data_IF_521018472275
#
_entry.id   IF_521018472275
#
_cell.length_a   1.000
_cell.length_b   1.000
_cell.length_c   1.000
_cell.angle_alpha   90.00
_cell.angle_beta   90.00
_cell.angle_gamma   90.00
#
_symmetry.space_group_name_H-M   'P 1'
#
loop_
_entity.id
_entity.type
_entity.pdbx_description
1 polymer ?
#
# COMPACT_ATOMS: atom_id res chain seq x y z
N UNK A 1 23.89 7.50 -31.43
CA UNK A 1 24.07 5.89 -30.44
C UNK A 1 23.24 6.76 -29.60
N UNK A 2 22.32 7.71 -29.13
CA UNK A 2 21.23 7.50 -27.87
C UNK A 2 19.75 6.44 -27.84
N UNK A 3 19.81 5.93 -29.02
CA UNK A 3 18.23 5.13 -28.85
C UNK A 3 18.31 3.30 -28.29
N UNK A 4 19.66 2.73 -28.84
CA UNK A 4 19.66 1.53 -28.67
C UNK A 4 19.27 1.18 -26.84
N UNK A 5 19.96 1.54 -26.06
CA UNK A 5 19.97 1.64 -24.84
C UNK A 5 18.44 1.88 -24.34
N UNK A 6 17.49 2.63 -24.24
CA UNK A 6 15.82 2.67 -24.14
C UNK A 6 14.97 2.00 -24.42
N UNK A 7 15.35 0.52 -25.42
CA UNK A 7 14.68 -0.39 -26.04
C UNK A 7 15.32 -1.33 -24.97
N UNK A 8 16.10 -2.00 -25.21
CA UNK A 8 16.90 -2.90 -24.00
C UNK A 8 16.66 -2.86 -22.96
N UNK A 9 16.25 -1.96 -21.78
CA UNK A 9 15.64 -1.62 -20.18
C UNK A 9 14.03 -1.78 -20.65
N UNK A 10 13.38 -1.39 -22.04
CA UNK A 10 12.09 -2.28 -22.36
C UNK A 10 12.05 -3.16 -22.13
N UNK A 11 12.50 -4.08 -22.84
CA UNK A 11 12.87 -5.34 -23.57
C UNK A 11 12.78 -6.10 -21.80
N UNK A 12 13.90 -6.19 -21.28
CA UNK A 12 14.43 -6.35 -20.65
C UNK A 12 13.75 -6.07 -19.08
N UNK A 13 12.29 -5.34 -18.90
CA UNK A 13 11.48 -5.40 -18.12
C UNK A 13 10.33 -5.95 -18.13
N UNK A 14 9.82 -5.89 -20.06
CA UNK A 14 8.90 -6.60 -20.30
C UNK A 14 9.18 -8.25 -20.03
N UNK A 15 9.97 -8.72 -20.33
CA UNK A 15 10.74 -10.04 -19.91
C UNK A 15 10.72 -10.53 -18.39
N UNK A 16 11.28 -9.95 -17.46
CA UNK A 16 11.25 -10.25 -16.33
C UNK A 16 9.69 -10.25 -15.42
N UNK A 17 8.90 -9.15 -16.22
CA UNK A 17 7.62 -9.62 -15.70
C UNK A 17 6.59 -10.84 -16.24
N UNK A 18 7.13 -11.07 -17.44
CA UNK A 18 6.35 -12.59 -18.24
C UNK A 18 7.12 -13.46 -18.04
N UNK A 19 8.36 -13.73 -17.34
CA UNK A 19 9.18 -14.85 -16.57
C UNK A 19 8.37 -15.04 -14.99
N UNK A 20 8.32 -14.18 -14.34
CA UNK A 20 7.47 -14.10 -13.07
C UNK A 20 6.48 -14.60 -13.18
N UNK A 21 5.97 -14.95 -14.36
CA UNK A 21 4.51 -15.62 -14.41
C UNK A 21 4.28 -16.97 -14.69
N UNK A 22 5.63 -17.35 -15.12
CA UNK A 22 5.46 -18.78 -15.53
C UNK A 22 6.31 -19.40 -14.67
N UNK A 23 6.75 -19.38 -13.00
CA UNK A 23 6.94 -19.75 -12.31
C UNK A 23 5.69 -20.30 -11.02
N UNK A 24 4.93 -19.69 -11.64
CA UNK A 24 3.56 -20.24 -10.22
C UNK A 24 2.51 -21.52 -10.60
N UNK A 25 2.66 -21.76 -12.34
CA UNK A 25 1.85 -22.74 -12.48
C UNK A 25 2.68 -24.41 -12.05
N UNK A 26 2.37 -24.59 -10.29
CA UNK A 26 2.19 -25.23 -9.80
C UNK A 26 1.02 -25.73 -11.00
N UNK A 27 0.97 -26.93 -11.28
CA UNK A 27 -0.04 -28.17 -11.95
C UNK A 27 -0.80 -28.77 -10.76
N UNK A 28 -1.51 -27.92 -9.89
CA UNK A 28 -2.84 -28.25 -9.37
C UNK A 28 -3.42 -29.38 -9.99
N UNK A 29 -3.95 -30.57 -10.06
CA UNK A 29 -5.17 -31.55 -10.18
C UNK A 29 -6.61 -31.02 -10.00
N UNK A 30 -7.34 -30.51 -10.88
CA UNK A 30 -8.78 -29.63 -10.28
C UNK A 30 -9.29 -29.85 -9.38
N UNK A 31 -8.95 -29.31 -8.28
CA UNK A 31 -9.53 -29.70 -7.07
C UNK A 31 -10.84 -29.06 -7.62
N UNK A 32 -12.05 -29.90 -6.91
CA UNK A 32 -13.39 -29.23 -7.63
C UNK A 32 -13.61 -28.11 -7.15
N UNK A 33 -13.86 -27.25 -7.43
CA UNK A 33 -13.86 -25.82 -6.49
C UNK A 33 -15.15 -26.14 -5.60
N UNK A 34 -15.56 -25.59 -4.85
CA UNK A 34 -16.77 -25.81 -4.10
C UNK A 34 -18.16 -25.04 -4.56
N UNK A 35 -18.86 -24.99 -5.11
CA UNK A 35 -19.86 -25.03 -5.63
C UNK A 35 -20.26 -23.69 -5.71
N UNK A 36 -19.73 -22.88 -4.15
CA UNK A 36 -20.57 -21.61 -4.13
C UNK A 36 -19.00 -20.64 -3.48
N UNK A 37 -18.41 -19.68 -4.10
CA UNK A 37 -17.90 -18.66 -3.09
C UNK A 37 -18.60 -17.66 -2.43
N UNK A 38 -18.49 -18.05 -1.22
CA UNK A 38 -19.69 -17.13 -0.14
C UNK A 38 -18.92 -15.83 0.23
N UNK A 39 -19.57 -14.95 0.09
CA UNK A 39 -19.02 -13.86 1.10
C UNK A 39 -18.91 -13.53 2.26
N UNK A 40 -18.42 -13.29 3.13
CA UNK A 40 -18.60 -12.28 4.61
C UNK A 40 -19.19 -11.43 4.65
N UNK A 41 -19.73 -11.29 5.57
CA UNK A 41 -20.15 -10.18 5.75
C UNK A 41 -19.53 -8.60 5.93
N UNK A 42 -20.26 -7.90 5.34
CA UNK A 42 -19.35 -6.69 5.15
C UNK A 42 -18.78 -5.76 6.33
N UNK A 43 -17.88 -5.49 6.07
CA UNK A 43 -16.68 -4.94 7.43
C UNK A 43 -16.91 -3.05 6.99
N UNK A 44 -16.70 -2.25 8.02
CA UNK A 44 -17.03 -0.93 7.97
C UNK A 44 -15.34 -0.63 8.64
N UNK A 45 -14.53 0.16 8.19
CA UNK A 45 -13.09 0.73 8.59
C UNK A 45 -12.78 2.07 8.22
N UNK A 46 -11.65 2.26 9.78
CA UNK A 46 -11.10 3.71 9.18
C UNK A 46 -9.79 3.75 9.14
N UNK A 47 -8.89 4.27 8.45
CA UNK A 47 -7.81 4.70 8.06
C UNK A 47 -7.26 6.06 8.70
N UNK A 48 -6.28 6.29 9.42
CA UNK A 48 -5.90 6.99 9.84
C UNK A 48 -4.42 7.10 9.26
N UNK A 49 -3.44 8.00 8.52
CA UNK A 49 -2.49 7.32 7.86
C UNK A 49 -1.60 9.08 7.83
N UNK A 50 -0.33 8.66 8.34
CA UNK A 50 0.44 10.25 7.65
C UNK A 50 1.75 9.26 7.12
N UNK A 51 1.88 9.89 5.85
CA UNK A 51 3.35 9.79 4.82
C UNK A 51 4.53 11.00 5.27
N UNK A 52 5.03 10.67 5.53
CA UNK A 52 6.53 11.82 5.50
C UNK A 52 7.38 11.15 4.45
N UNK A 53 7.55 12.16 3.60
CA UNK A 53 8.74 12.02 2.55
C UNK A 53 9.80 13.12 3.31
N UNK A 54 10.88 12.77 4.17
CA UNK A 54 11.97 14.20 4.95
C UNK A 54 13.26 13.50 3.53
N UNK A 55 13.44 15.03 3.11
CA UNK A 55 14.84 15.50 2.38
C UNK A 55 15.31 14.95 3.22
N UNK A 56 16.87 14.03 3.33
CA UNK A 56 18.05 14.53 4.21
C UNK A 56 19.05 14.36 3.34
N UNK A 57 19.02 14.12 1.88
CA UNK A 57 20.40 14.22 1.17
C UNK A 57 19.94 14.74 -0.51
N UNK A 58 20.42 14.74 -1.03
CA UNK A 58 20.62 15.28 -2.57
C UNK A 58 19.62 14.29 -3.39
N UNK A 59 20.02 13.35 -2.83
CA UNK A 59 19.15 11.98 -3.72
C UNK A 59 18.37 11.03 -2.60
N UNK A 60 18.56 11.45 -1.46
CA UNK A 60 17.94 10.35 -0.58
C UNK A 60 17.32 11.31 0.46
N UNK A 61 16.04 10.44 0.58
CA UNK A 61 15.04 10.74 1.98
C UNK A 61 14.78 9.14 3.02
N UNK A 62 13.59 10.40 3.92
CA UNK A 62 13.69 9.26 5.26
C UNK A 62 12.09 9.11 4.55
N UNK A 63 11.58 7.92 4.22
CA UNK A 63 10.01 7.62 4.41
C UNK A 63 9.67 7.26 5.47
N UNK A 64 8.94 8.21 5.91
CA UNK A 64 8.34 8.18 7.66
C UNK A 64 6.47 7.98 7.82
N UNK A 65 6.25 6.20 8.11
CA UNK A 65 4.68 6.56 7.99
C UNK A 65 3.97 5.98 9.20
N UNK A 66 3.09 6.31 9.25
CA UNK A 66 2.37 5.78 11.05
C UNK A 66 0.91 5.42 10.21
N UNK A 67 0.37 4.75 10.76
CA UNK A 67 -1.14 4.33 10.37
C UNK A 67 -1.94 3.81 11.46
N UNK A 68 -2.78 4.21 11.89
CA UNK A 68 -4.19 3.77 12.41
C UNK A 68 -4.94 3.11 12.34
N UNK A 69 -5.41 2.04 12.20
CA UNK A 69 -6.64 1.37 11.37
C UNK A 69 -8.05 1.08 12.71
N UNK A 70 -8.83 1.40 12.19
CA UNK A 70 -9.80 0.98 13.28
C UNK A 70 -10.97 0.15 12.63
N UNK A 71 -11.61 -0.67 13.48
CA UNK A 71 -12.56 -1.46 12.67
C UNK A 71 -13.84 -1.15 13.76
N UNK A 72 -14.76 -1.95 13.16
CA UNK A 72 -16.50 -2.23 13.75
C UNK A 72 -16.31 -2.37 14.92
N UNK A 73 -17.36 -2.54 15.46
CA UNK A 73 -17.88 -3.47 16.69
C UNK A 73 -19.52 -3.17 15.93
N UNK A 74 -20.05 -4.40 16.69
CA UNK A 74 -21.52 -4.69 16.68
C UNK A 74 -22.23 -3.77 16.95
N UNK A 75 -21.91 -2.60 17.97
CA UNK A 75 -22.69 -1.23 17.97
C UNK A 75 -21.83 0.21 17.25
N UNK A 76 -20.95 0.07 16.85
CA UNK A 76 -20.26 1.02 16.14
C UNK A 76 -19.88 0.76 14.59
N UNK A 77 -20.13 0.96 14.01
CA UNK A 77 -19.55 0.97 12.34
C UNK A 77 -18.52 1.85 12.38
N UNK A 78 -17.72 1.55 11.47
CA UNK A 78 -16.33 2.50 11.15
C UNK A 78 -15.23 2.68 12.17
N UNK A 79 -15.68 2.99 13.19
CA UNK A 79 -14.82 3.07 14.75
C UNK A 79 -14.73 2.95 15.87
N UNK A 80 -15.43 1.64 15.99
CA UNK A 80 -15.73 0.76 17.30
C UNK A 80 -14.24 0.49 17.77
N UNK A 81 -13.10 -0.10 17.73
CA UNK A 81 -12.30 -0.37 17.90
C UNK A 81 -10.60 -0.24 17.77
N UNK A 82 -9.70 -0.08 18.26
CA UNK A 82 -8.42 0.01 17.63
C UNK A 82 -7.88 -1.71 17.17
N UNK A 83 -7.81 -1.93 15.89
CA UNK A 83 -7.61 -3.60 15.20
C UNK A 83 -5.98 -2.99 15.27
N UNK A 84 -5.35 -2.09 14.32
CA UNK A 84 -3.60 -1.92 13.95
C UNK A 84 -2.80 -0.99 13.91
N UNK A 85 -1.93 -0.71 14.61
CA UNK A 85 -0.76 0.73 14.73
C UNK A 85 0.05 0.34 13.60
N UNK A 86 0.36 0.81 12.50
CA UNK A 86 1.77 0.60 11.69
C UNK A 86 2.81 1.94 11.94
N UNK A 87 3.78 0.97 12.13
CA UNK A 87 5.05 2.14 12.33
C UNK A 87 6.17 1.32 11.23
N UNK A 88 6.26 2.57 9.89
CA UNK A 88 6.92 1.78 8.87
C UNK A 88 7.77 2.90 8.57
N UNK A 89 8.79 2.70 8.58
CA UNK A 89 10.03 3.54 8.06
C UNK A 89 10.96 3.01 6.79
N UNK A 90 11.48 3.31 6.14
CA UNK A 90 12.67 3.43 4.67
C UNK A 90 13.40 4.75 3.97
N UNK A 91 14.60 3.99 4.02
CA UNK A 91 15.35 4.96 3.39
C UNK A 91 15.00 4.86 1.86
N UNK A 92 14.83 6.42 1.37
CA UNK A 92 14.53 6.11 -0.35
C UNK A 92 15.54 7.10 -0.95
N UNK A 93 15.78 6.22 -2.53
CA UNK A 93 16.93 6.84 -3.58
C UNK A 93 16.11 7.68 -4.64
N UNK A 94 16.05 8.96 -4.87
CA UNK A 94 15.57 9.66 -5.63
C UNK A 94 16.50 9.22 -7.13
N UNK A 95 16.09 8.10 -7.91
CA UNK A 95 17.01 7.80 -9.14
C UNK A 95 16.78 9.17 -10.44
N UNK A 96 15.32 9.71 -9.96
CA UNK A 96 15.33 11.04 -11.20
C UNK A 96 14.04 11.46 -10.67
N UNK A 97 13.26 12.83 -11.21
CA UNK A 97 12.06 13.09 -11.12
C UNK A 97 10.90 12.28 -11.01
N UNK A 98 11.25 11.16 -11.75
CA UNK A 98 9.74 10.14 -12.51
C UNK A 98 10.53 8.89 -11.72
N UNK A 99 11.57 8.41 -10.74
CA UNK A 99 11.11 7.51 -10.59
C UNK A 99 12.09 7.41 -9.50
N UNK A 100 11.76 6.30 -8.21
CA UNK A 100 12.52 6.57 -7.14
C UNK A 100 12.43 4.60 -6.47
N UNK A 101 13.03 4.33 -5.91
CA UNK A 101 13.34 3.38 -4.93
C UNK A 101 13.49 2.79 -3.44
N UNK A 102 12.89 2.27 -2.49
CA UNK A 102 12.91 2.34 -0.98
C UNK A 102 12.95 1.10 -0.74
N UNK A 103 13.85 1.10 0.52
CA UNK A 103 14.15 -0.12 1.53
C UNK A 103 13.49 0.56 2.71
N UNK A 104 13.01 -0.66 3.40
CA UNK A 104 12.78 -0.75 5.23
C UNK A 104 11.97 -1.46 5.54
N UNK A 105 11.93 -1.25 6.78
CA UNK A 105 11.16 -1.83 7.65
C UNK A 105 9.69 -1.84 8.25
N UNK A 106 8.91 -2.56 8.74
CA UNK A 106 7.41 -2.13 9.23
C UNK A 106 7.68 -2.94 10.67
N UNK A 107 7.08 -2.03 11.56
CA UNK A 107 6.46 -3.30 12.72
C UNK A 107 5.10 -2.35 12.65
N UNK A 108 4.34 -3.62 12.69
CA UNK A 108 2.85 -3.40 12.97
C UNK A 108 2.50 -4.27 13.96
N UNK A 109 1.60 -3.45 14.49
CA UNK A 109 0.82 -3.96 16.28
C UNK A 109 -0.67 -4.35 15.79
N UNK A 110 -0.95 -5.74 15.94
CA UNK A 110 -2.23 -5.94 16.09
C UNK A 110 -2.85 -6.18 17.10
N UNK A 111 -4.29 -5.48 17.37
CA UNK A 111 -5.12 -6.08 18.46
C UNK A 111 -6.17 -6.77 18.16
N UNK A 112 -6.16 -7.75 19.47
CA UNK A 112 -7.39 -8.73 19.02
C UNK A 112 -8.62 -8.05 19.12
N UNK A 113 -9.04 -7.91 18.15
CA UNK A 113 -10.41 -7.49 17.82
C UNK A 113 -11.81 -7.80 18.96
N UNK A 114 -11.43 -9.54 18.63
CA UNK A 114 -12.54 -10.35 19.68
C UNK A 114 -12.35 -10.39 21.09
N UNK A 115 -13.63 -9.73 21.42
CA UNK A 115 -13.31 -9.64 23.25
C UNK A 115 -14.01 -10.53 23.90
N UNK A 116 -14.62 -11.31 22.77
CA UNK A 116 -14.87 -12.62 23.66
C UNK A 116 -13.57 -13.74 23.79
N UNK A 117 -12.63 -13.72 22.66
CA UNK A 117 -11.16 -14.53 23.08
C UNK A 117 -10.17 -14.54 24.26
N UNK A 118 -9.87 -15.38 24.42
CA UNK A 118 -9.02 -15.59 25.76
C UNK A 118 -7.50 -15.53 25.06
N UNK A 119 -7.30 -15.51 23.95
CA UNK A 119 -5.67 -15.36 23.15
C UNK A 119 -5.15 -14.28 23.19
N UNK A 120 -4.02 -13.69 22.92
CA UNK A 120 -3.19 -12.55 23.22
C UNK A 120 -3.87 -11.56 22.69
N UNK A 121 -3.97 -10.60 23.26
CA UNK A 121 -4.59 -9.26 23.13
C UNK A 121 -3.70 -8.18 22.26
N UNK A 122 -2.30 -8.59 21.94
CA UNK A 122 -1.71 -8.23 20.94
C UNK A 122 -0.30 -8.87 20.31
N UNK A 123 -0.42 -8.47 19.17
CA UNK A 123 0.57 -9.53 18.38
C UNK A 123 1.28 -8.57 17.46
N UNK A 124 2.64 -8.65 17.22
CA UNK A 124 3.86 -7.94 16.90
C UNK A 124 3.69 -8.87 15.06
N UNK A 125 3.93 -7.85 13.96
CA UNK A 125 4.44 -8.54 12.87
C UNK A 125 4.99 -7.55 12.35
N UNK A 126 6.65 -8.41 11.93
CA UNK A 126 7.55 -7.21 11.21
C UNK A 126 7.45 -7.99 9.79
N UNK A 127 7.71 -6.69 9.30
CA UNK A 127 8.18 -6.91 7.61
C UNK A 127 9.42 -5.82 7.20
N UNK A 128 10.16 -6.66 6.22
CA UNK A 128 11.04 -6.14 5.41
C UNK A 128 10.43 -5.87 4.02
N UNK A 129 10.86 -4.51 3.59
CA UNK A 129 10.03 -4.46 2.23
C UNK A 129 10.86 -3.26 1.38
N UNK A 130 10.48 -3.59 -0.03
CA UNK A 130 10.89 -2.38 -0.93
C UNK A 130 10.45 -2.48 -1.74
N UNK A 131 10.32 -1.23 -2.83
CA UNK A 131 9.53 -0.24 -3.62
C UNK A 131 10.23 0.44 -4.28
N UNK A 132 9.52 0.06 -5.76
CA UNK A 132 9.64 0.87 -7.34
C UNK A 132 8.45 1.76 -7.16
N UNK A 133 8.90 3.25 -7.47
CA UNK A 133 7.77 4.03 -7.70
C UNK A 133 7.91 4.90 -8.97
N UNK A 134 7.26 4.69 -10.00
CA UNK A 134 7.46 5.43 -11.37
C UNK A 134 5.57 6.60 -11.14
N UNK A 135 6.97 7.95 -11.95
CA UNK A 135 5.54 8.89 -11.69
C UNK A 135 5.95 9.54 -13.13
N UNK A 136 4.62 9.77 -13.87
CA UNK A 136 4.54 10.25 -15.18
C UNK A 136 3.28 11.95 -14.83
N UNK A 137 4.26 12.45 -15.54
CA UNK A 137 3.43 13.93 -15.71
C UNK A 137 2.87 13.86 -16.90
N UNK A 138 1.50 14.25 -16.98
CA UNK A 138 0.47 14.55 -18.27
C UNK A 138 0.37 16.05 -18.57
N UNK A 139 -0.19 16.73 -19.21
CA UNK A 139 -0.28 17.79 -18.90
C UNK A 139 -0.82 18.44 -17.57
N UNK A 140 -1.97 18.24 -17.49
CA UNK A 140 -2.62 18.57 -16.40
C UNK A 140 -2.59 17.98 -14.83
N UNK A 141 -2.35 16.57 -15.17
CA UNK A 141 -2.64 15.54 -13.88
C UNK A 141 -1.38 14.72 -13.72
N UNK A 142 -0.85 13.78 -12.76
CA UNK A 142 0.07 12.89 -12.50
C UNK A 142 -0.36 11.17 -12.81
N UNK A 143 0.03 10.52 -13.14
CA UNK A 143 -0.22 9.31 -13.18
C UNK A 143 0.83 8.43 -12.13
N UNK A 144 0.75 7.59 -11.19
CA UNK A 144 1.81 7.06 -10.75
C UNK A 144 1.66 5.44 -10.69
N UNK A 145 2.79 4.72 -10.51
CA UNK A 145 2.94 2.95 -10.98
C UNK A 145 3.42 2.78 -9.41
N UNK A 146 2.85 2.03 -8.70
CA UNK A 146 3.99 1.38 -7.60
C UNK A 146 3.96 0.00 -7.62
N UNK A 147 5.24 -0.67 -7.67
CA UNK A 147 5.44 -1.80 -7.01
C UNK A 147 5.88 -2.10 -5.82
N UNK A 148 5.63 -2.72 -5.40
CA UNK A 148 6.16 -3.25 -3.52
C UNK A 148 5.96 -4.47 -3.26
N UNK A 149 6.80 -5.27 -2.84
CA UNK A 149 7.29 -6.22 -2.69
C UNK A 149 7.77 -6.32 -0.86
N UNK A 150 7.01 -6.71 0.12
CA UNK A 150 7.21 -6.67 1.44
C UNK A 150 7.09 -8.31 1.75
N UNK A 151 8.46 -8.55 2.63
CA UNK A 151 8.82 -10.27 2.98
C UNK A 151 8.25 -10.04 4.81
N UNK A 152 7.21 -10.78 5.27
CA UNK A 152 6.28 -10.79 6.24
C UNK A 152 6.45 -11.65 6.94
N UNK A 153 7.10 -11.81 7.81
CA UNK A 153 6.66 -12.91 9.41
C UNK A 153 5.38 -12.34 10.59
N UNK A 154 4.50 -13.10 10.45
CA UNK A 154 2.68 -12.95 10.84
C UNK A 154 2.73 -14.18 12.07
N UNK A 155 2.20 -13.54 12.84
CA UNK A 155 1.36 -14.87 13.99
C UNK A 155 0.59 -14.92 14.33
N UNK A 156 -0.59 -15.47 14.88
CA UNK A 156 -1.70 -15.66 15.09
C UNK A 156 -1.54 -14.71 16.64
N UNK A 157 -2.92 -15.44 17.48
CA UNK A 157 -3.24 -14.85 18.24
C UNK A 157 -3.27 -15.89 19.40
N UNK A 158 -3.25 -16.73 19.35
CA UNK A 158 -3.11 -18.30 20.03
C UNK A 158 -1.87 -17.85 20.72
N UNK A 159 -1.78 -18.15 21.98
CA UNK A 159 -0.37 -18.64 22.89
C UNK A 159 0.55 -19.04 22.02
N UNK A 160 0.65 -20.60 21.82
CA UNK A 160 1.42 -20.78 21.15
C UNK A 160 1.97 -20.93 19.87
N UNK A 161 1.25 -19.96 18.60
CA UNK A 161 1.06 -19.83 17.15
C UNK A 161 2.99 -19.70 17.08
N UNK A 162 3.34 -19.68 15.78
CA UNK A 162 4.58 -19.51 15.22
C UNK A 162 4.38 -18.50 14.46
N UNK A 163 5.45 -18.08 14.26
CA UNK A 163 5.63 -16.88 12.98
C UNK A 163 5.56 -17.34 12.05
N UNK A 164 4.82 -16.79 11.04
CA UNK A 164 4.59 -18.01 9.55
C UNK A 164 5.20 -16.79 8.72
N UNK A 165 5.88 -17.10 7.81
CA UNK A 165 6.85 -16.11 6.75
C UNK A 165 5.67 -16.49 5.47
N UNK A 166 5.85 -14.68 4.81
CA UNK A 166 4.94 -14.92 3.70
C UNK A 166 5.46 -13.59 2.59
N UNK A 167 5.62 -13.83 1.59
CA UNK A 167 6.19 -12.64 0.97
C UNK A 167 4.62 -12.30 0.29
N UNK A 168 4.06 -10.80 0.14
CA UNK A 168 3.19 -9.94 -0.50
C UNK A 168 3.56 -9.11 -1.68
N UNK A 169 3.04 -9.20 -2.68
CA UNK A 169 3.33 -8.53 -3.82
C UNK A 169 2.29 -7.60 -4.22
N UNK A 170 2.37 -6.22 -4.06
CA UNK A 170 1.21 -5.12 -4.33
C UNK A 170 1.77 -4.46 -5.48
N UNK A 171 1.07 -4.31 -6.19
CA UNK A 171 1.32 -3.70 -7.57
C UNK A 171 0.08 -1.98 -6.98
N UNK A 172 0.37 -0.96 -7.43
CA UNK A 172 -0.78 0.24 -7.27
C UNK A 172 -0.77 0.70 -8.67
N UNK A 173 -2.13 1.27 -9.43
CA UNK A 173 -1.85 2.47 -10.11
C UNK A 173 -2.75 3.55 -9.79
N UNK A 174 -2.24 4.97 -9.53
CA UNK A 174 -2.97 5.95 -8.90
C UNK A 174 -2.98 7.12 -9.87
N UNK A 175 -3.85 7.93 -10.05
CA UNK A 175 -4.04 9.64 -10.69
C UNK A 175 -4.37 10.47 -9.61
N UNK A 176 -3.51 11.54 -9.70
CA UNK A 176 -3.84 12.78 -9.90
C UNK A 176 -4.56 14.05 -10.06
N UNK A 177 -5.56 14.25 -10.27
CA UNK A 177 -6.52 15.29 -11.30
C UNK A 177 -6.81 16.19 -10.40
N UNK A 178 -6.22 17.73 -11.16
CA UNK A 178 -6.44 18.60 -9.99
C UNK A 178 -8.01 19.21 -10.68
N UNK A 179 -8.66 19.59 -9.67
CA UNK A 179 -9.98 20.06 -9.79
C UNK A 179 -10.15 21.78 -10.04
N UNK A 180 -9.55 22.42 -9.84
CA UNK A 180 -9.74 23.72 -9.40
C UNK A 180 -8.57 25.15 -9.81
N UNK A 181 -7.00 24.08 -10.09
CA UNK A 181 -6.12 24.33 -11.18
C UNK A 181 -5.85 23.76 -12.49
N UNK A 182 -4.95 24.08 -12.82
CA UNK A 182 -3.95 23.01 -14.08
C UNK A 182 -3.21 22.49 -13.97
N UNK A 183 -2.42 22.46 -12.24
CA UNK A 183 -1.54 22.07 -12.00
C UNK A 183 -1.91 21.44 -10.78
N UNK A 184 -0.60 20.75 -10.08
CA UNK A 184 -0.70 20.35 -8.38
C UNK A 184 -0.09 21.12 -8.55
N UNK A 185 -0.51 22.51 -7.42
CA UNK A 185 0.22 23.28 -6.84
C UNK A 185 0.15 23.77 -5.19
N UNK A 186 0.15 24.60 -4.80
CA UNK A 186 -0.79 25.16 -3.50
C UNK A 186 -1.78 25.64 -3.71
N UNK A 187 -2.68 25.52 -2.63
CA UNK A 187 -4.49 25.56 -2.99
C UNK A 187 -5.13 24.75 -3.56
N UNK A 188 -4.66 23.61 -4.02
CA UNK A 188 -5.19 22.83 -5.62
C UNK A 188 -5.92 21.55 -4.78
N UNK A 189 -7.00 21.67 -5.11
CA UNK A 189 -8.28 20.81 -5.23
C UNK A 189 -8.28 19.37 -5.72
N UNK A 190 -7.85 18.49 -5.68
CA UNK A 190 -7.59 17.29 -6.50
C UNK A 190 -8.34 15.79 -5.89
N UNK A 191 -8.27 15.51 -7.18
CA UNK A 191 -9.42 13.66 -7.13
C UNK A 191 -8.37 12.94 -7.54
N UNK A 192 -7.90 11.77 -6.33
CA UNK A 192 -7.18 10.80 -6.86
C UNK A 192 -8.06 9.22 -6.95
N UNK A 193 -8.15 8.57 -8.21
CA UNK A 193 -8.96 7.26 -8.13
C UNK A 193 -7.15 6.38 -7.69
N UNK A 194 -7.33 5.23 -7.91
CA UNK A 194 -6.48 4.28 -6.96
C UNK A 194 -6.79 2.93 -7.07
N UNK A 195 -6.25 2.02 -7.62
CA UNK A 195 -6.78 0.32 -8.26
C UNK A 195 -5.21 -0.13 -7.52
N UNK A 196 -5.47 -0.79 -5.95
CA UNK A 196 -4.14 -1.69 -5.84
C UNK A 196 -4.63 -3.36 -6.00
N UNK A 197 -3.71 -3.76 -6.68
CA UNK A 197 -3.87 -5.34 -6.51
C UNK A 197 -2.72 -5.69 -5.96
N UNK A 198 -3.47 -6.98 -4.67
CA UNK A 198 -1.92 -7.33 -3.39
C UNK A 198 -2.57 -9.13 -3.56
N UNK A 199 -0.93 -9.78 -4.13
CA UNK A 199 -0.78 -10.96 -3.78
C UNK A 199 0.27 -11.32 -2.79
N UNK A 200 -0.11 -12.46 -2.84
CA UNK A 200 0.84 -13.21 -1.51
C UNK A 200 1.10 -14.83 -2.22
N UNK A 201 2.84 -14.99 -1.42
CA UNK A 201 3.19 -16.35 -1.48
C UNK A 201 3.44 -16.82 -0.55
N UNK A 202 3.79 -18.02 -0.95
CA UNK A 202 4.40 -18.99 0.78
C UNK A 202 3.59 -19.57 0.92
N UNK A 203 3.93 -20.94 1.99
CA UNK A 203 3.54 -21.89 2.40
C UNK A 203 2.22 -22.08 3.06
N UNK A 204 1.45 -21.12 3.70
CA UNK A 204 0.37 -21.14 4.31
C UNK A 204 -0.57 -20.39 2.68
N UNK A 205 -0.13 -20.04 1.94
CA UNK A 205 -1.00 -19.81 1.23
C UNK A 205 -1.80 -20.94 0.34
N UNK A 206 -3.49 -20.84 0.89
CA UNK A 206 -4.28 -22.27 1.00
C UNK A 206 -4.67 -22.15 -0.60
N UNK A 207 -5.69 -21.75 -0.95
CA UNK A 207 -6.03 -21.77 -2.72
C UNK A 207 -5.96 -20.56 -3.42
N UNK A 208 -5.52 -19.14 -3.03
CA UNK A 208 -5.51 -18.08 -3.74
C UNK A 208 -4.27 -17.59 -3.51
N UNK A 209 -3.21 -16.58 -4.68
CA UNK A 209 -2.46 -15.92 -4.01
C UNK A 209 -3.52 -14.73 -4.41
N UNK A 210 -4.54 -14.46 -4.22
CA UNK A 210 -4.57 -12.47 -4.26
C UNK A 210 -5.83 -12.66 -2.82
N UNK A 211 -4.44 -11.64 -2.58
CA UNK A 211 -5.16 -11.45 -1.20
C UNK A 211 -5.95 -10.32 -0.99
N UNK A 212 -6.00 -9.25 -1.72
CA UNK A 212 -7.24 -8.17 -1.62
C UNK A 212 -6.66 -7.21 -3.41
N UNK A 213 -7.90 -6.90 -3.32
CA UNK A 213 -7.94 -5.55 -4.58
C UNK A 213 -9.13 -5.13 -4.04
N UNK A 214 -7.85 -3.37 -3.70
CA UNK A 214 -8.32 -2.38 -3.34
C UNK A 214 -8.69 -1.51 -4.47
N UNK A 215 -9.72 -0.55 -4.49
CA UNK A 215 -10.19 0.54 -4.97
C UNK A 215 -10.45 1.64 -4.28
N UNK A 216 -9.52 2.76 -4.40
CA UNK A 216 -10.13 4.22 -3.54
C UNK A 216 -10.12 5.15 -4.56
N UNK A 217 -10.80 6.02 -4.33
CA UNK A 217 -10.63 7.44 -4.21
C UNK A 217 -10.39 8.93 -3.60
N UNK A 218 -9.89 9.18 -3.44
CA UNK A 218 -9.65 10.52 -2.31
C UNK A 218 -9.52 11.65 -3.06
N UNK A 219 -10.32 12.71 -1.92
CA UNK A 219 -10.36 14.24 -2.24
C UNK A 219 -8.93 14.51 -1.49
N UNK A 220 -8.21 15.11 -1.92
CA UNK A 220 -6.93 16.06 -1.36
C UNK A 220 -6.45 17.42 -1.71
N UNK A 221 -6.24 18.14 -0.84
CA UNK A 221 -5.76 19.60 -0.72
C UNK A 221 -4.91 20.18 -0.44
N UNK A 222 -3.72 20.59 -1.36
CA UNK A 222 -2.49 20.50 -1.07
C UNK A 222 -2.29 22.20 -0.20
N UNK A 223 -1.98 22.13 0.88
CA UNK A 223 -2.31 23.73 1.67
C UNK A 223 -0.67 24.36 1.21
N UNK A 224 0.19 23.73 1.12
CA UNK A 224 1.87 23.62 0.80
C UNK A 224 2.33 23.34 0.34
N UNK A 225 3.53 23.80 -0.01
CA UNK A 225 4.32 22.57 -1.13
C UNK A 225 4.82 21.19 -0.15
N UNK A 226 4.44 21.50 1.23
CA UNK A 226 5.00 20.19 2.01
C UNK A 226 4.22 20.10 2.85
N UNK A 227 3.02 19.96 2.76
CA UNK A 227 1.47 19.61 3.32
C UNK A 227 0.64 19.69 2.69
N UNK A 228 0.08 18.48 2.71
CA UNK A 228 -1.29 17.86 1.87
C UNK A 228 -2.39 17.22 2.54
N UNK A 229 -3.87 17.46 2.91
CA UNK A 229 -4.42 17.06 3.95
C UNK A 229 -5.36 16.27 2.50
N UNK A 230 -5.83 14.71 2.48
CA UNK A 230 -7.13 14.32 2.19
C UNK A 230 -7.37 13.22 2.71
N UNK A 231 -8.86 12.97 2.27
CA UNK A 231 -9.61 12.16 2.66
C UNK A 231 -10.32 10.89 1.53
N UNK A 232 -10.83 10.01 2.03
CA UNK A 232 -11.51 9.39 0.94
C UNK A 232 -12.07 7.89 0.98
N UNK A 233 -12.84 7.24 0.43
CA UNK A 233 -13.50 5.58 0.47
C UNK A 233 -12.45 4.83 -0.34
N UNK A 234 -12.39 3.60 -0.05
CA UNK A 234 -11.44 2.74 -0.55
C UNK A 234 -12.65 1.33 0.00
N UNK A 235 -12.81 1.05 -1.50
CA UNK A 235 -13.76 -0.88 -1.18
C UNK A 235 -12.82 -1.59 -1.22
N UNK A 236 -12.35 -2.40 -0.76
CA UNK A 236 -11.25 -4.01 -0.79
C UNK A 236 -12.18 -5.07 -0.84
N UNK A 237 -11.94 -6.05 -1.68
CA UNK A 237 -11.74 -7.33 -1.69
C UNK A 237 -11.24 -8.19 -1.82
N UNK A 238 -11.05 -8.95 -1.08
CA UNK A 238 -10.07 -10.12 -0.90
C UNK A 238 -10.55 -11.75 -0.56
N UNK A 239 -9.71 -12.84 -0.69
CA UNK A 239 -10.14 -13.79 -0.14
C UNK A 239 -9.55 -14.17 1.16
N UNK A 240 -10.90 -14.65 2.02
CA UNK A 240 -10.10 -15.54 3.17
C UNK A 240 -9.11 -16.33 3.35
N UNK A 241 -7.96 -15.94 4.76
CA UNK A 241 -6.75 -16.96 4.18
C UNK A 241 -7.05 -18.43 5.27
N UNK A 242 -8.02 -18.01 6.18
CA UNK A 242 -8.72 -19.52 6.68
C UNK A 242 -9.21 -20.37 5.66
N UNK A 243 -9.99 -19.50 5.21
CA UNK A 243 -10.76 -20.55 3.94
C UNK A 243 -11.09 -20.19 2.82
N UNK A 244 -10.67 -20.70 1.73
CA UNK A 244 -10.00 -20.41 0.34
C UNK A 244 -11.52 -20.08 -0.12
N UNK A 245 -12.33 -21.02 0.15
CA UNK A 245 -13.90 -20.86 -0.80
C UNK A 245 -14.69 -19.75 0.00
N UNK A 246 -13.83 -18.73 1.13
CA UNK A 246 -14.63 -17.28 1.18
C UNK A 246 -13.79 -16.05 0.79
N UNK A 247 -14.66 -14.97 0.41
CA UNK A 247 -14.53 -14.02 0.25
C UNK A 247 -14.32 -12.48 1.12
N UNK A 248 -13.93 -11.76 1.58
CA UNK A 248 -14.05 -11.19 2.52
C UNK A 248 -14.23 -9.39 1.94
N UNK A 249 -15.24 -8.85 2.25
CA UNK A 249 -15.37 -7.49 1.69
C UNK A 249 -15.62 -6.00 2.78
N UNK A 250 -14.92 -5.27 2.74
CA UNK A 250 -15.21 -4.24 3.38
C UNK A 250 -14.88 -2.61 2.57
N UNK A 251 -15.43 -1.55 3.04
CA UNK A 251 -15.40 -0.32 3.26
C UNK A 251 -14.39 0.41 4.31
N UNK A 252 -13.63 1.32 3.83
CA UNK A 252 -12.87 1.89 4.88
C UNK A 252 -13.15 3.46 4.61
N UNK A 253 -13.08 4.44 5.07
CA UNK A 253 -13.10 5.46 5.36
C UNK A 253 -11.62 5.32 5.45
N UNK A 254 -10.78 6.83 4.55
CA UNK A 254 -9.31 7.00 4.42
C UNK A 254 -9.20 8.65 4.68
N UNK A 255 -8.52 9.03 5.99
CA UNK A 255 -7.52 10.15 6.40
C UNK A 255 -6.55 10.47 5.86
N UNK A 256 -5.74 11.12 5.20
CA UNK A 256 -4.16 11.23 5.02
C UNK A 256 -3.61 12.50 5.31
N UNK A 257 -2.62 12.60 6.25
CA UNK A 257 -1.63 13.77 5.79
C UNK A 257 -0.48 13.75 5.58
N UNK A 258 -0.03 14.14 4.22
CA UNK A 258 1.19 14.08 3.90
C UNK A 258 1.83 15.35 4.06
N UNK A 259 3.30 14.67 4.61
CA UNK A 259 3.98 16.11 4.71
C UNK A 259 5.65 15.90 4.23
N UNK A 260 6.16 16.86 3.80
CA UNK A 260 7.64 16.75 2.80
C UNK A 260 8.59 17.83 3.55
N UNK A 261 9.01 17.76 5.05
CA UNK A 261 10.09 18.93 5.21
C UNK A 261 11.82 18.49 4.69
N UNK A 262 11.82 19.36 3.99
CA UNK A 262 13.41 19.34 3.50
C UNK A 262 14.38 20.06 4.79
N UNK A 263 14.99 18.90 5.35
CA UNK A 263 16.33 18.92 6.42
C UNK A 263 17.60 19.66 5.42
N UNK A 264 17.72 19.53 4.29
CA UNK A 264 18.82 19.70 3.60
C UNK A 264 19.90 21.15 3.91
N UNK A 265 21.00 21.06 3.66
CA UNK A 265 21.74 22.15 4.31
C UNK A 265 21.69 22.76 2.68
N UNK A 266 20.83 23.83 1.86
CA UNK A 266 20.96 23.62 0.47
C UNK A 266 20.11 25.16 0.57
N UNK A 267 20.56 26.30 -0.62
CA UNK A 267 19.79 27.95 -0.36
C UNK A 267 18.50 27.39 -1.24
N UNK A 268 18.42 26.66 -2.39
CA UNK A 268 16.67 26.55 -2.68
C UNK A 268 16.68 24.90 -2.21
N UNK A 269 15.26 24.93 -1.21
CA UNK A 269 14.62 24.18 -0.90
C UNK A 269 13.66 24.22 -1.95
N UNK A 270 13.43 24.15 -3.12
CA UNK A 270 12.56 24.19 -4.19
C UNK A 270 11.94 22.50 -3.64
N UNK A 271 10.70 22.26 -3.40
CA UNK A 271 9.82 20.98 -3.73
C UNK A 271 9.35 20.67 -5.12
N UNK A 272 10.82 20.42 -6.23
CA UNK A 272 10.11 19.40 -7.16
C UNK A 272 9.84 17.92 -6.55
N UNK A 273 8.63 17.94 -5.69
CA UNK A 273 8.32 16.58 -5.63
C UNK A 273 7.38 15.84 -6.26
N UNK A 274 7.16 15.27 -7.51
CA UNK A 274 6.41 14.42 -8.08
C UNK A 274 6.19 12.64 -7.71
N UNK A 275 6.81 12.72 -6.50
CA UNK A 275 7.10 11.62 -6.00
C UNK A 275 6.73 11.20 -4.99
N UNK A 276 6.06 12.39 -4.13
CA UNK A 276 4.79 11.90 -3.16
C UNK A 276 4.06 10.99 -3.19
N UNK A 277 3.40 10.06 -2.87
CA UNK A 277 1.99 9.30 -2.51
C UNK A 277 1.28 10.84 -1.66
#
# INVERSE_FOLDING_TARGET
MKSFGTYIIKGLFLFCFLTAFHGISQKQEPEVLPEYSKYKDLTTKTWINTYGNIRIGKRLFWDAQTHLRLEETEATPFVGQVAQVYNRHAIGYIHSKYFNVRLGGVLRLNFNTDEASTDRNLVPEWRIWHQYQFAQALESMMIYHRIRIEHRWTQGFAENSEYIFRNRWRYMFRMKIPLNNHKLKPKTLYVAPEAELIMQSGKAVVASPMEDLRLTTTLGYILTPRLTVAAGAMYSQGQDLANGGFFKHSWAMRFHVYFSPDFRKVKNKLPEIHLTD
#
